data_IF_099541573774
#
_entry.id   IF_099541573774
#
_cell.length_a   1.000
_cell.length_b   1.000
_cell.length_c   1.000
_cell.angle_alpha   90.00
_cell.angle_beta   90.00
_cell.angle_gamma   90.00
#
_symmetry.space_group_name_H-M   'P 1'
#
loop_
_entity.id
_entity.type
_entity.pdbx_description
1 polymer ?
#
# COMPACT_ATOMS: atom_id res chain seq x y z
N UNK A 1 53.29 6.38 -10.99
CA UNK A 1 52.72 6.11 -9.90
C UNK A 1 51.74 7.04 -9.51
N UNK A 2 50.46 6.51 -10.12
CA UNK A 2 49.20 7.67 -10.06
C UNK A 2 48.18 6.37 -9.58
N UNK A 3 47.91 7.11 -8.38
CA UNK A 3 46.39 6.47 -7.53
C UNK A 3 45.51 6.89 -8.20
N UNK A 4 45.05 5.97 -9.06
CA UNK A 4 43.65 6.19 -9.94
C UNK A 4 42.64 6.47 -8.61
N UNK A 5 42.45 7.09 -8.13
CA UNK A 5 40.74 7.31 -7.16
C UNK A 5 40.02 6.71 -7.78
N UNK A 6 39.42 5.66 -7.71
CA UNK A 6 38.14 5.43 -8.25
C UNK A 6 37.14 5.73 -7.72
N UNK A 7 36.52 6.95 -7.91
CA UNK A 7 35.21 7.26 -7.55
C UNK A 7 33.84 6.64 -7.48
N UNK A 8 33.94 5.69 -6.99
CA UNK A 8 33.00 5.01 -6.55
C UNK A 8 31.88 5.17 -7.02
N UNK A 9 31.08 5.79 -8.13
CA UNK A 9 29.94 6.43 -8.04
C UNK A 9 29.19 5.30 -6.76
N UNK A 10 28.92 6.05 -5.85
CA UNK A 10 27.33 5.75 -5.39
C UNK A 10 25.99 5.70 -6.14
N UNK A 11 26.15 4.45 -6.51
CA UNK A 11 24.90 3.88 -6.78
C UNK A 11 24.17 4.01 -5.57
N UNK A 12 23.33 5.11 -5.70
CA UNK A 12 22.22 5.58 -4.62
C UNK A 12 21.22 4.52 -5.39
N UNK A 13 21.44 3.35 -4.53
CA UNK A 13 20.07 2.15 -5.38
C UNK A 13 19.16 3.00 -4.19
N UNK A 14 17.84 3.02 -5.75
CA UNK A 14 16.92 3.45 -5.16
C UNK A 14 16.18 2.38 -5.05
N UNK A 15 15.89 2.04 -3.92
CA UNK A 15 15.04 0.62 -3.44
C UNK A 15 13.87 0.60 -3.17
N UNK A 16 13.39 1.30 -4.41
CA UNK A 16 11.29 1.58 -3.52
C UNK A 16 10.97 0.87 -4.94
N UNK A 17 10.80 -0.52 -4.86
CA UNK A 17 9.84 -1.00 -6.37
C UNK A 17 8.51 0.11 -6.06
N UNK A 18 8.83 0.64 -6.94
CA UNK A 18 7.29 1.59 -7.72
C UNK A 18 5.81 0.50 -7.05
N UNK A 19 5.22 1.21 -6.57
CA UNK A 19 4.32 0.23 -6.25
C UNK A 19 3.22 -0.31 -7.80
N UNK A 20 2.63 -1.21 -7.75
CA UNK A 20 2.73 -1.47 -9.15
C UNK A 20 1.21 -1.01 -9.58
N UNK A 21 1.32 -0.41 -10.69
CA UNK A 21 0.35 0.52 -11.54
C UNK A 21 0.36 1.33 -10.78
N UNK A 22 1.26 2.51 -10.36
CA UNK A 22 1.47 3.84 -10.49
C UNK A 22 2.02 4.30 -11.15
N UNK A 23 1.66 5.56 -11.37
CA UNK A 23 2.15 6.40 -11.99
C UNK A 23 3.35 7.53 -11.60
N UNK A 24 4.92 7.82 -11.46
CA UNK A 24 5.51 8.95 -10.62
C UNK A 24 5.22 10.37 -10.97
N UNK A 25 4.64 11.26 -10.17
CA UNK A 25 3.89 12.44 -10.79
C UNK A 25 5.30 13.07 -10.42
N UNK A 26 6.34 13.21 -9.27
CA UNK A 26 7.54 13.95 -9.12
C UNK A 26 7.85 13.61 -7.84
N UNK A 27 8.65 14.77 -7.19
CA UNK A 27 9.19 15.20 -5.94
C UNK A 27 9.05 16.08 -4.88
N UNK A 28 8.31 15.84 -4.11
CA UNK A 28 7.64 16.70 -3.13
C UNK A 28 8.26 16.63 -1.72
N UNK A 29 8.89 17.46 -1.12
CA UNK A 29 9.48 17.28 -0.19
C UNK A 29 10.23 16.28 0.41
N UNK A 30 11.30 16.34 -0.65
CA UNK A 30 12.36 14.76 -0.95
C UNK A 30 11.76 13.97 -0.89
N UNK A 31 10.25 13.31 -1.20
CA UNK A 31 9.41 12.26 -1.56
C UNK A 31 9.07 12.08 -2.41
N UNK A 32 8.96 10.74 -3.37
CA UNK A 32 8.09 10.61 -4.65
C UNK A 32 7.16 10.71 -4.52
N UNK A 33 6.21 10.65 -5.20
CA UNK A 33 4.73 11.05 -5.14
C UNK A 33 3.94 10.58 -6.28
N UNK A 34 3.61 9.21 -5.90
CA UNK A 34 3.11 8.38 -7.18
C UNK A 34 1.48 8.24 -6.92
N UNK A 35 0.22 8.20 -8.05
CA UNK A 35 -0.54 8.14 -8.40
C UNK A 35 -0.97 6.92 -8.96
N UNK A 36 -2.08 6.10 -8.45
CA UNK A 36 -2.38 4.99 -8.85
C UNK A 36 -3.06 4.85 -10.09
N UNK A 37 -2.92 4.58 -11.30
CA UNK A 37 -3.90 4.27 -12.78
C UNK A 37 -5.21 4.46 -12.16
N UNK A 38 -5.98 3.56 -11.17
CA UNK A 38 -7.41 3.34 -11.06
C UNK A 38 -8.20 5.27 -10.20
N UNK A 39 -6.67 5.60 -9.94
CA UNK A 39 -7.60 7.39 -10.01
C UNK A 39 -7.48 8.09 -11.07
N UNK A 40 -6.40 7.58 -12.09
CA UNK A 40 -6.69 8.73 -13.22
C UNK A 40 -7.78 7.76 -13.57
N UNK A 41 -7.72 6.75 -14.09
CA UNK A 41 -9.18 6.11 -15.19
C UNK A 41 -10.35 6.48 -14.29
N UNK A 42 -10.46 6.81 -13.03
CA UNK A 42 -11.93 7.19 -12.34
C UNK A 42 -12.20 8.73 -12.40
N UNK A 43 -11.04 9.41 -12.56
CA UNK A 43 -11.21 10.33 -12.57
C UNK A 43 -11.32 11.34 -14.10
N UNK A 44 -10.98 10.37 -15.16
CA UNK A 44 -11.28 10.53 -16.52
C UNK A 44 -12.68 10.31 -16.85
N UNK A 45 -13.14 9.19 -16.37
CA UNK A 45 -14.53 8.94 -16.66
C UNK A 45 -14.99 9.90 -15.89
N UNK A 46 -15.21 10.33 -14.76
CA UNK A 46 -15.68 11.43 -13.61
C UNK A 46 -15.78 12.48 -14.87
N UNK A 47 -14.57 13.15 -15.07
CA UNK A 47 -14.67 14.43 -16.17
C UNK A 47 -15.68 14.15 -17.07
N UNK A 48 -15.34 12.73 -17.82
CA UNK A 48 -16.46 12.61 -19.03
C UNK A 48 -17.64 12.77 -19.17
N UNK A 49 -18.09 12.43 -17.69
CA UNK A 49 -19.44 12.48 -17.32
C UNK A 49 -20.04 13.57 -16.91
N UNK A 50 -19.13 14.95 -16.35
CA UNK A 50 -19.25 15.97 -16.10
C UNK A 50 -19.82 16.59 -17.17
N UNK A 51 -18.74 16.77 -18.20
CA UNK A 51 -18.62 17.26 -19.54
C UNK A 51 -19.80 17.14 -20.42
N UNK A 52 -20.03 15.64 -20.46
CA UNK A 52 -21.71 15.20 -20.69
C UNK A 52 -22.83 16.08 -20.10
N UNK A 53 -22.65 15.90 -18.79
CA UNK A 53 -23.62 16.32 -18.51
C UNK A 53 -23.41 17.98 -18.86
N UNK A 54 -22.76 18.73 -18.15
CA UNK A 54 -22.90 20.20 -18.74
C UNK A 54 -23.47 20.63 -20.12
N UNK A 55 -23.77 20.06 -20.96
CA UNK A 55 -24.19 20.29 -22.14
C UNK A 55 -25.96 21.02 -22.25
N UNK A 56 -26.30 20.28 -20.75
CA UNK A 56 -27.71 20.45 -20.96
C UNK A 56 -28.70 21.72 -19.88
N UNK A 57 -29.52 22.02 -20.41
CA UNK A 57 -29.91 23.18 -19.74
C UNK A 57 -30.86 22.97 -18.02
N UNK A 58 -29.66 23.54 -17.51
CA UNK A 58 -30.06 23.32 -15.89
C UNK A 58 -29.13 22.72 -15.29
N UNK A 59 -27.98 21.91 -15.77
CA UNK A 59 -27.13 21.23 -15.50
C UNK A 59 -25.62 22.29 -14.72
N UNK A 60 -25.69 23.08 -15.17
CA UNK A 60 -24.03 24.36 -14.77
C UNK A 60 -24.34 24.11 -13.18
N UNK A 61 -25.12 24.01 -12.17
CA UNK A 61 -24.92 23.50 -10.59
C UNK A 61 -24.33 22.20 -10.69
N UNK A 62 -24.96 21.17 -11.41
CA UNK A 62 -24.11 19.80 -10.88
C UNK A 62 -22.81 20.17 -11.70
N UNK A 63 -22.06 20.47 -12.19
CA UNK A 63 -20.13 20.69 -12.98
C UNK A 63 -20.27 21.18 -11.82
N UNK A 64 -20.46 22.61 -11.44
CA UNK A 64 -19.85 23.47 -10.48
C UNK A 64 -19.75 22.48 -9.12
N UNK A 65 -20.72 21.68 -8.68
CA UNK A 65 -20.96 20.59 -7.49
C UNK A 65 -19.69 19.97 -7.51
N UNK A 66 -19.82 19.15 -8.71
CA UNK A 66 -18.85 18.26 -8.90
C UNK A 66 -17.61 18.86 -8.78
N UNK A 67 -17.00 19.77 -9.54
CA UNK A 67 -15.96 20.06 -9.35
C UNK A 67 -15.43 20.78 -8.11
N UNK A 68 -16.42 21.66 -7.28
CA UNK A 68 -16.03 21.93 -6.10
C UNK A 68 -15.93 20.41 -5.03
N UNK A 69 -16.92 19.42 -4.57
CA UNK A 69 -17.07 18.24 -4.37
C UNK A 69 -15.35 17.29 -5.16
N UNK A 70 -14.88 17.64 -5.84
CA UNK A 70 -13.60 16.96 -6.63
C UNK A 70 -12.20 17.59 -5.55
N UNK A 71 -12.44 18.80 -5.73
CA UNK A 71 -11.55 19.69 -4.85
C UNK A 71 -11.23 19.34 -3.91
N UNK A 72 -12.52 19.48 -2.59
CA UNK A 72 -12.53 18.85 -1.70
C UNK A 72 -11.87 18.14 -1.38
N UNK A 73 -12.28 17.11 -2.03
CA UNK A 73 -12.08 15.63 -1.92
C UNK A 73 -10.70 15.12 -2.17
N UNK A 74 -9.87 16.14 -3.19
CA UNK A 74 -8.45 16.03 -3.32
C UNK A 74 -7.71 16.58 -2.34
N UNK A 75 -8.39 17.84 -1.67
CA UNK A 75 -7.85 18.79 -0.45
C UNK A 75 -7.38 17.17 1.04
N UNK A 76 -8.53 16.63 1.28
CA UNK A 76 -8.36 15.38 1.85
C UNK A 76 -7.26 14.48 1.73
N UNK A 77 -7.03 14.27 0.22
CA UNK A 77 -6.04 13.19 -0.02
C UNK A 77 -4.48 14.41 0.95
N UNK A 78 -4.37 15.66 0.59
CA UNK A 78 -3.11 16.53 1.04
C UNK A 78 -3.31 16.39 2.32
N UNK A 79 -4.45 16.92 3.02
CA UNK A 79 -4.27 16.50 4.44
C UNK A 79 -4.03 15.25 5.22
N UNK A 80 -4.36 13.83 4.63
CA UNK A 80 -3.41 12.68 4.72
C UNK A 80 -2.74 12.52 4.53
N UNK A 81 -1.78 13.34 3.22
CA UNK A 81 -0.60 12.99 2.76
C UNK A 81 0.68 13.70 3.98
N UNK A 82 0.03 14.59 4.37
CA UNK A 82 0.52 15.44 4.96
C UNK A 82 0.53 14.56 6.32
N UNK A 83 -0.78 14.75 7.31
CA UNK A 83 -0.33 13.64 8.62
C UNK A 83 0.43 12.47 8.26
N UNK A 84 0.44 11.57 7.11
CA UNK A 84 1.36 10.10 6.89
C UNK A 84 2.33 10.80 7.28
N UNK A 85 3.14 11.65 6.10
CA UNK A 85 3.84 12.33 6.15
C UNK A 85 5.55 12.54 7.33
N UNK A 86 4.62 13.19 8.81
CA UNK A 86 5.07 13.19 9.99
C UNK A 86 5.23 11.91 10.63
N UNK A 87 4.63 10.79 10.09
CA UNK A 87 5.25 9.36 10.51
C UNK A 87 5.86 8.73 10.08
N UNK A 88 6.37 9.10 8.51
CA UNK A 88 7.34 8.33 7.87
C UNK A 88 9.05 9.13 7.86
N UNK A 89 9.91 7.85 7.99
CA UNK A 89 10.98 8.70 7.99
C UNK A 89 11.55 9.25 6.99
N UNK A 90 12.62 10.58 7.55
CA UNK A 90 13.09 11.22 6.19
C UNK A 90 13.45 10.96 4.76
N UNK A 91 13.86 9.69 4.97
CA UNK A 91 14.90 9.33 3.47
C UNK A 91 13.87 8.04 3.06
N UNK A 92 13.89 8.08 1.75
CA UNK A 92 13.03 7.29 0.85
C UNK A 92 12.03 6.45 0.66
N UNK A 93 10.91 6.97 1.48
CA UNK A 93 9.33 6.93 1.25
C UNK A 93 8.89 7.48 0.23
N UNK A 94 7.74 6.69 -0.62
CA UNK A 94 7.17 7.26 -1.47
C UNK A 94 5.71 7.44 -0.90
N UNK A 95 5.03 8.64 -1.54
CA UNK A 95 3.30 8.94 -0.95
C UNK A 95 2.77 8.26 -2.50
N UNK A 96 1.77 7.36 -2.48
CA UNK A 96 0.57 6.93 -3.01
C UNK A 96 -0.47 7.42 -2.89
N UNK A 97 -1.01 7.73 -4.00
CA UNK A 97 -2.61 8.61 -3.57
C UNK A 97 -3.14 7.82 -4.80
N UNK A 98 -4.28 6.93 -4.17
CA UNK A 98 -5.15 6.18 -4.36
C UNK A 98 -6.63 6.37 -4.77
N UNK A 99 -7.73 5.72 -4.89
CA UNK A 99 -9.18 6.35 -5.66
C UNK A 99 -9.61 6.99 -3.91
N UNK A 100 -9.48 5.59 -2.56
CA UNK A 100 -9.89 6.53 -1.22
C UNK A 100 -8.76 7.45 -0.74
N UNK A 101 -7.66 7.85 -1.43
CA UNK A 101 -7.00 8.79 -1.10
C UNK A 101 -5.39 7.89 -0.53
N UNK A 102 -4.95 7.94 0.11
CA UNK A 102 -3.49 7.63 0.66
C UNK A 102 -3.33 6.43 0.32
N UNK A 103 -1.98 5.71 -0.33
CA UNK A 103 -1.75 4.07 -0.22
C UNK A 103 -0.69 4.41 0.75
N UNK A 104 -1.05 3.22 1.44
CA UNK A 104 -0.01 3.19 2.65
C UNK A 104 0.94 1.62 1.81
N UNK A 105 2.17 2.45 2.27
CA UNK A 105 3.36 1.42 2.07
C UNK A 105 3.57 0.46 3.32
N UNK A 106 3.66 -1.04 2.64
CA UNK A 106 4.09 -1.86 3.81
C UNK A 106 5.61 -2.09 3.47
N UNK A 107 6.24 -2.36 5.03
CA UNK A 107 7.35 -2.28 4.80
C UNK A 107 8.45 -0.76 5.21
N UNK A 108 7.93 0.06 5.40
CA UNK A 108 8.12 1.29 5.70
C UNK A 108 8.57 1.98 7.06
N UNK A 109 7.66 1.00 7.77
CA UNK A 109 7.54 1.53 9.05
C UNK A 109 7.19 0.60 10.18
N UNK A 110 8.26 0.18 11.43
CA UNK A 110 7.65 -0.56 12.66
C UNK A 110 6.31 -0.06 12.85
N UNK A 111 5.75 -1.78 13.31
CA UNK A 111 4.29 -1.88 13.58
C UNK A 111 3.31 -0.60 14.41
N UNK A 112 4.72 -0.29 15.81
CA UNK A 112 4.01 0.72 16.41
C UNK A 112 4.01 2.12 15.85
N UNK A 113 4.73 2.68 14.99
CA UNK A 113 5.03 3.62 14.34
C UNK A 113 3.65 4.04 13.43
N UNK A 114 3.51 2.83 12.54
CA UNK A 114 2.95 2.55 11.36
C UNK A 114 1.27 2.75 12.49
N UNK A 115 0.62 2.05 13.86
CA UNK A 115 -0.29 2.33 14.00
C UNK A 115 -0.02 3.95 15.01
N UNK A 116 1.00 4.95 14.96
CA UNK A 116 0.39 5.94 15.35
C UNK A 116 0.15 6.57 14.50
N UNK A 117 1.23 6.81 13.10
CA UNK A 117 0.82 7.59 12.02
C UNK A 117 -0.39 7.33 11.71
N UNK A 118 -1.24 6.14 11.68
CA UNK A 118 -2.92 6.08 11.33
C UNK A 118 -3.32 6.31 12.34
N UNK A 119 -3.07 6.59 13.34
CA UNK A 119 -4.15 7.28 14.64
C UNK A 119 -4.20 8.76 14.68
N UNK A 120 -2.84 9.29 14.15
CA UNK A 120 -3.05 10.85 14.03
C UNK A 120 -3.51 10.88 12.45
N UNK A 121 -3.28 10.44 11.50
CA UNK A 121 -3.87 10.42 10.19
C UNK A 121 -5.48 10.72 10.04
N UNK A 122 -5.92 9.48 11.00
CA UNK A 122 -7.61 9.56 11.46
C UNK A 122 -7.90 11.18 12.23
N UNK A 123 -6.87 11.07 13.34
CA UNK A 123 -7.56 12.32 14.59
C UNK A 123 -7.64 13.47 13.54
N UNK A 124 -6.39 13.65 13.03
CA UNK A 124 -5.87 15.02 11.45
C UNK A 124 -7.64 15.21 11.06
N UNK A 125 -8.07 13.71 10.77
CA UNK A 125 -8.93 14.14 9.39
C UNK A 125 -10.21 14.11 10.16
N UNK A 126 -10.48 13.65 11.04
CA UNK A 126 -12.11 13.44 11.80
C UNK A 126 -11.57 15.26 12.76
N UNK A 127 -10.66 15.38 13.18
CA UNK A 127 -10.44 17.13 13.91
C UNK A 127 -10.99 18.23 12.53
N UNK A 128 -10.51 18.05 11.17
CA UNK A 128 -10.49 18.99 10.62
C UNK A 128 -12.29 18.99 10.21
N UNK A 129 -12.68 17.92 9.88
CA UNK A 129 -14.32 17.80 9.43
C UNK A 129 -14.73 18.37 10.66
N UNK A 130 -14.77 17.94 11.37
CA UNK A 130 -15.72 18.50 12.58
C UNK A 130 -15.47 19.83 12.78
N UNK A 131 -14.37 20.26 12.52
CA UNK A 131 -14.27 22.13 12.53
C UNK A 131 -14.87 22.69 11.61
N UNK A 132 -15.02 21.86 10.86
CA UNK A 132 -15.58 22.41 9.37
C UNK A 132 -17.51 22.21 9.55
N UNK A 133 -17.92 21.36 9.92
CA UNK A 133 -18.91 20.93 10.18
C UNK A 133 -19.50 21.87 11.31
N UNK A 134 -19.02 22.39 12.84
CA UNK A 134 -18.96 23.10 13.32
C UNK A 134 -18.95 25.10 12.94
N UNK A 135 -17.84 25.18 12.15
CA UNK A 135 -17.86 26.40 11.35
C UNK A 135 -18.54 26.56 10.78
N UNK A 136 -19.42 25.42 10.08
CA UNK A 136 -21.04 25.40 9.28
C UNK A 136 -21.97 26.01 10.30
N UNK A 137 -21.93 25.28 11.23
CA UNK A 137 -23.39 25.76 12.66
C UNK A 137 -23.30 27.42 12.76
N UNK A 138 -21.97 27.88 13.12
CA UNK A 138 -21.36 29.54 13.42
C UNK A 138 -21.98 30.15 12.43
N UNK A 139 -21.70 30.04 11.02
CA UNK A 139 -22.34 30.69 10.34
C UNK A 139 -23.65 30.63 9.53
N UNK A 140 -24.35 29.27 9.99
CA UNK A 140 -25.67 29.16 10.04
C UNK A 140 -26.54 30.19 11.03
N UNK A 141 -25.92 29.92 12.26
CA UNK A 141 -26.55 30.59 13.37
C UNK A 141 -26.25 32.12 13.17
N UNK A 142 -25.02 32.31 13.18
CA UNK A 142 -24.79 34.46 12.31
C UNK A 142 -26.30 34.55 11.71
N UNK A 143 -25.97 33.91 10.29
CA UNK A 143 -27.24 34.31 9.20
C UNK A 143 -28.73 34.03 9.35
N UNK A 144 -28.68 33.54 10.19
CA UNK A 144 -30.35 33.44 11.20
C UNK A 144 -30.95 34.29 11.82
N UNK A 145 -29.66 35.02 12.66
CA UNK A 145 -30.01 36.52 14.25
C UNK A 145 -29.96 37.33 12.67
N UNK A 146 -29.33 37.40 11.59
CA UNK A 146 -29.64 38.47 11.20
C UNK A 146 -30.74 38.62 10.17
N UNK A 147 -31.30 37.29 9.84
CA UNK A 147 -32.55 37.29 8.59
C UNK A 147 -33.32 36.92 8.99
N UNK A 148 -33.66 36.38 10.44
CA UNK A 148 -34.87 36.22 10.96
C UNK A 148 -35.86 34.95 11.10
N UNK A 149 -34.71 33.81 10.28
CA UNK A 149 -36.13 32.87 10.31
C UNK A 149 -35.02 31.51 10.30
N UNK A 150 -35.63 31.21 11.40
CA UNK A 150 -34.57 29.91 12.35
C UNK A 150 -35.11 28.67 11.50
N UNK A 151 -34.74 28.16 10.65
CA UNK A 151 -35.01 26.62 9.87
C UNK A 151 -34.11 25.40 10.67
N UNK A 152 -34.99 24.81 11.39
CA UNK A 152 -33.86 23.73 12.64
C UNK A 152 -33.10 23.15 11.44
N UNK A 153 -32.07 23.59 11.48
CA UNK A 153 -31.00 22.08 10.77
C UNK A 153 -30.69 20.98 11.57
N UNK A 154 -30.95 19.62 11.39
CA UNK A 154 -30.28 18.77 11.84
C UNK A 154 -28.38 18.16 11.48
N UNK A 155 -28.18 18.12 12.71
CA UNK A 155 -26.77 17.99 12.80
C UNK A 155 -26.32 17.36 11.63
N UNK A 156 -26.96 16.03 11.03
CA UNK A 156 -26.69 15.01 10.44
C UNK A 156 -27.35 14.92 9.03
N UNK A 157 -27.98 16.12 8.78
CA UNK A 157 -28.75 15.94 7.69
C UNK A 157 -27.73 16.16 5.97
N UNK A 158 -28.44 15.22 5.66
CA UNK A 158 -27.22 15.32 3.79
C UNK A 158 -27.18 16.52 3.50
N UNK A 159 -25.75 17.23 3.11
CA UNK A 159 -25.92 18.53 2.79
C UNK A 159 -26.71 19.00 1.36
N UNK A 160 -27.86 20.06 1.10
CA UNK A 160 -28.21 20.49 0.28
C UNK A 160 -27.00 20.93 -0.75
N UNK A 161 -27.09 20.60 -2.24
CA UNK A 161 -26.17 21.05 -3.14
C UNK A 161 -26.50 22.42 -3.52
N UNK A 162 -26.82 23.36 -2.84
CA UNK A 162 -26.64 25.08 -2.87
C UNK A 162 -25.28 24.87 -2.88
N UNK A 163 -24.20 25.80 -3.66
CA UNK A 163 -23.32 26.05 -3.69
C UNK A 163 -23.08 27.52 -3.36
N UNK A 164 -24.16 28.34 -3.31
CA UNK A 164 -24.02 29.45 -3.56
C UNK A 164 -23.78 30.20 -2.12
N UNK A 165 -23.85 29.31 -1.31
CA UNK A 165 -23.91 29.42 0.71
C UNK A 165 -22.86 29.54 0.78
N UNK A 166 -21.83 29.77 1.29
CA UNK A 166 -20.47 29.80 2.07
C UNK A 166 -20.92 28.52 3.36
N UNK A 167 -21.79 28.49 3.61
CA UNK A 167 -21.88 27.72 4.78
C UNK A 167 -22.39 26.25 4.28
N UNK A 168 -22.94 25.97 3.34
CA UNK A 168 -23.04 24.90 2.97
C UNK A 168 -22.08 24.46 2.07
N UNK A 169 -21.20 24.68 1.65
CA UNK A 169 -20.01 24.59 0.81
C UNK A 169 -18.75 23.87 1.85
N UNK A 170 -19.15 24.67 3.07
CA UNK A 170 -18.34 24.54 4.23
C UNK A 170 -19.35 22.90 4.98
N UNK A 171 -20.37 23.03 4.92
CA UNK A 171 -20.89 21.38 5.49
C UNK A 171 -20.47 20.76 4.39
N UNK A 172 -20.43 20.41 3.27
CA UNK A 172 -20.52 19.67 1.95
C UNK A 172 -18.84 19.40 2.64
N UNK A 173 -17.90 20.42 3.00
CA UNK A 173 -16.38 20.15 3.03
C UNK A 173 -16.29 18.98 3.81
N UNK A 174 -16.77 19.83 5.39
CA UNK A 174 -16.69 18.33 6.41
C UNK A 174 -16.86 16.92 6.13
N UNK A 175 -18.49 16.83 5.64
CA UNK A 175 -19.28 15.68 5.49
C UNK A 175 -18.59 14.75 4.19
N UNK A 176 -18.18 15.53 3.20
CA UNK A 176 -16.58 14.20 2.41
C UNK A 176 -15.79 14.06 3.28
N UNK A 177 -14.80 15.10 3.63
CA UNK A 177 -13.56 14.69 4.77
C UNK A 177 -14.30 13.06 5.56
N UNK A 178 -15.42 13.40 6.16
CA UNK A 178 -15.62 12.47 7.24
C UNK A 178 -15.78 10.94 5.94
N UNK A 179 -16.88 11.15 5.20
CA UNK A 179 -16.71 10.24 4.11
C UNK A 179 -15.54 9.25 3.79
N UNK A 180 -14.80 10.39 3.30
CA UNK A 180 -13.56 9.60 3.31
C UNK A 180 -12.32 9.28 4.14
N UNK A 181 -12.71 10.04 5.18
CA UNK A 181 -12.09 8.89 6.46
C UNK A 181 -12.85 7.55 6.92
N UNK A 182 -13.80 7.74 6.84
CA UNK A 182 -14.65 6.39 6.66
C UNK A 182 -14.24 5.12 5.66
N UNK A 183 -14.39 6.05 4.76
CA UNK A 183 -14.05 5.23 2.96
C UNK A 183 -12.54 4.47 3.50
N UNK A 184 -11.58 5.15 3.87
CA UNK A 184 -10.02 4.84 4.08
C UNK A 184 -9.98 4.24 5.52
N UNK A 185 -10.86 4.24 6.73
CA UNK A 185 -10.93 2.98 7.58
C UNK A 185 -11.20 1.99 7.26
N UNK A 186 -11.72 0.94 6.27
CA UNK A 186 -12.60 0.72 5.93
C UNK A 186 -11.29 -0.38 4.82
N UNK A 187 -10.95 -1.96 5.54
CA UNK A 187 -9.42 -2.59 5.58
C UNK A 187 -9.31 -2.85 4.13
N UNK A 188 -9.40 -2.50 3.00
CA UNK A 188 -9.28 -2.73 1.50
C UNK A 188 -7.37 -2.46 0.96
N UNK A 189 -6.68 -3.29 0.65
CA UNK A 189 -5.86 -3.42 0.28
C UNK A 189 -5.32 -2.27 -0.02
N UNK A 190 -3.85 -1.62 0.38
CA UNK A 190 -3.39 -0.88 0.49
C UNK A 190 -3.97 0.13 1.49
N UNK A 191 -5.07 0.31 1.93
CA UNK A 191 -5.72 1.14 2.52
C UNK A 191 -5.21 1.65 4.40
N UNK A 192 -5.21 2.87 4.76
CA UNK A 192 -5.58 3.05 5.90
C UNK A 192 -6.02 1.75 7.18
N UNK A 193 -6.93 1.90 6.96
CA UNK A 193 -7.72 0.67 7.88
C UNK A 193 -7.26 -0.41 8.08
N UNK A 194 -6.55 -0.76 6.35
CA UNK A 194 -6.10 -2.68 6.40
C UNK A 194 -5.00 -2.29 7.43
N UNK A 195 -3.98 -1.15 7.32
CA UNK A 195 -2.52 -1.01 8.20
C UNK A 195 -2.99 -1.00 9.50
N UNK A 196 -3.69 0.19 9.98
CA UNK A 196 -3.87 0.21 10.92
C UNK A 196 -4.68 -1.41 11.67
N UNK A 197 -5.72 -1.83 11.31
CA UNK A 197 -5.85 -3.56 11.75
C UNK A 197 -4.77 -4.10 12.08
N UNK A 198 -3.91 -4.19 11.04
CA UNK A 198 -2.80 -4.98 11.49
C UNK A 198 -1.52 -4.75 12.42
N UNK A 199 -1.50 -3.23 12.17
CA UNK A 199 -0.23 -2.56 13.13
C UNK A 199 -0.68 -3.21 14.27
N UNK A 200 -2.34 -2.75 14.81
CA UNK A 200 -2.93 -2.96 16.47
C UNK A 200 -2.81 -4.45 16.54
N UNK A 201 -3.15 -5.07 16.01
CA UNK A 201 -3.01 -7.12 16.04
C UNK A 201 -1.72 -7.09 16.59
N UNK A 202 -0.47 -6.73 15.71
CA UNK A 202 0.69 -6.86 16.15
C UNK A 202 1.02 -6.06 17.35
N UNK A 203 0.87 -4.78 17.80
CA UNK A 203 0.77 -4.39 18.82
C UNK A 203 0.23 -4.81 19.78
N UNK A 204 -0.99 -5.10 19.69
CA UNK A 204 -1.83 -5.63 21.07
C UNK A 204 -1.30 -6.66 22.10
N UNK A 205 -0.60 -7.71 21.31
CA UNK A 205 -0.03 -9.34 21.45
C UNK A 205 1.42 -9.47 20.66
N UNK A 206 2.41 -8.54 21.38
CA UNK A 206 4.10 -8.66 20.88
C UNK A 206 4.08 -10.13 21.12
N UNK A 207 4.04 -10.64 21.86
CA UNK A 207 4.73 -12.18 22.50
C UNK A 207 4.19 -13.27 21.70
N UNK A 208 3.33 -13.03 20.45
CA UNK A 208 2.76 -14.49 19.70
C UNK A 208 3.61 -14.42 18.25
N UNK A 209 3.47 -15.46 18.14
CA UNK A 209 4.16 -16.00 16.63
C UNK A 209 3.40 -15.08 15.57
N UNK A 210 3.85 -14.65 14.51
CA UNK A 210 3.68 -14.04 13.29
C UNK A 210 2.43 -14.81 12.81
N UNK A 211 2.52 -16.60 12.32
CA UNK A 211 1.27 -17.04 12.05
C UNK A 211 0.29 -16.51 12.45
N UNK A 212 0.03 -16.71 13.82
CA UNK A 212 -0.98 -16.63 14.75
C UNK A 212 -1.59 -14.62 14.44
N UNK A 213 -0.74 -13.83 14.86
CA UNK A 213 -1.37 -12.32 13.90
C UNK A 213 -1.77 -12.82 12.54
N UNK A 214 -1.11 -13.24 11.75
CA UNK A 214 -1.98 -13.63 10.43
C UNK A 214 -3.17 -13.95 10.12
N UNK A 215 -3.10 -15.12 11.15
CA UNK A 215 -4.63 -16.11 11.57
C UNK A 215 -5.47 -15.15 12.10
N UNK A 216 -4.91 -14.11 13.13
CA UNK A 216 -6.00 -13.54 13.82
C UNK A 216 -6.75 -12.45 13.15
N UNK A 217 -5.89 -11.60 12.19
CA UNK A 217 -6.20 -10.43 11.33
C UNK A 217 -6.07 -11.13 10.13
N UNK A 218 -6.34 -12.49 9.66
CA UNK A 218 -7.72 -12.78 8.79
C UNK A 218 -8.74 -13.40 8.81
N UNK A 219 -8.99 -13.73 10.16
CA UNK A 219 -10.32 -13.88 10.84
C UNK A 219 -11.15 -12.72 10.95
N UNK A 220 -10.97 -11.45 11.27
CA UNK A 220 -11.10 -10.09 11.80
C UNK A 220 -11.78 -9.36 10.24
N UNK A 221 -10.87 -9.91 9.07
CA UNK A 221 -11.19 -9.28 7.73
C UNK A 221 -12.32 -10.01 7.26
N UNK A 222 -12.58 -11.42 7.63
CA UNK A 222 -13.95 -12.70 6.85
C UNK A 222 -14.88 -11.93 7.74
N UNK A 223 -14.75 -11.21 9.20
CA UNK A 223 -15.74 -11.82 10.12
C UNK A 223 -16.61 -10.07 9.50
N UNK A 224 -15.38 -9.06 9.20
CA UNK A 224 -15.95 -7.69 8.72
C UNK A 224 -16.50 -8.00 7.50
N UNK A 225 -16.38 -8.74 6.47
CA UNK A 225 -16.61 -8.81 4.94
C UNK A 225 -17.67 -9.87 5.39
N UNK A 226 -18.29 -10.36 6.11
CA UNK A 226 -19.19 -11.14 6.53
C UNK A 226 -20.71 -10.52 7.05
N UNK A 227 -19.98 -9.16 8.30
CA UNK A 227 -20.96 -8.07 8.48
C UNK A 227 -21.26 -7.20 7.50
N UNK A 228 -20.39 -7.21 6.83
CA UNK A 228 -20.62 -6.14 5.95
C UNK A 228 -21.65 -6.62 4.76
N UNK A 229 -21.59 -8.05 4.37
CA UNK A 229 -22.66 -8.52 3.63
C UNK A 229 -23.82 -8.97 4.31
N UNK A 230 -23.93 -9.03 5.51
CA UNK A 230 -25.41 -8.38 6.03
C UNK A 230 -26.20 -7.57 6.27
N UNK A 231 -25.36 -6.36 6.76
CA UNK A 231 -25.61 -5.20 6.50
C UNK A 231 -26.21 -4.92 5.20
N UNK A 232 -25.20 -5.31 4.18
CA UNK A 232 -26.36 -4.86 2.60
C UNK A 232 -27.41 -5.96 2.42
N UNK A 233 -27.79 -6.70 2.72
CA UNK A 233 -28.62 -7.54 3.21
C UNK A 233 -29.99 -6.70 3.67
N UNK A 234 -29.92 -6.40 4.89
CA UNK A 234 -30.12 -5.43 5.85
C UNK A 234 -30.61 -3.71 4.72
N UNK A 235 -29.91 -3.72 3.76
CA UNK A 235 -30.22 -2.03 3.66
C UNK A 235 -31.00 -2.62 2.12
N UNK A 236 -31.17 -3.76 1.21
CA UNK A 236 -32.06 -4.51 0.55
C UNK A 236 -33.13 -3.93 0.90
N UNK A 237 -33.76 -4.86 2.28
CA UNK A 237 -34.63 -5.08 2.81
C UNK A 237 -35.27 -3.71 3.42
N UNK A 238 -34.81 -2.59 3.52
CA UNK A 238 -35.29 -1.62 4.13
C UNK A 238 -35.15 -0.46 2.84
N UNK A 239 -34.76 -0.61 1.53
CA UNK A 239 -34.21 0.37 0.28
C UNK A 239 -35.97 0.57 -0.23
N UNK A 240 -36.56 1.70 0.02
CA UNK A 240 -37.65 2.39 -0.51
C UNK A 240 -37.06 2.80 -2.12
N UNK A 241 -37.80 2.67 -3.36
CA UNK A 241 -37.56 2.74 -4.19
C UNK A 241 -36.82 3.75 -4.85
N UNK A 242 -35.58 4.23 -4.58
CA UNK A 242 -34.56 4.68 -4.91
C UNK A 242 -34.02 4.21 -6.83
N UNK A 243 -34.01 5.43 -7.54
CA UNK A 243 -33.28 4.93 -8.99
C UNK A 243 -32.19 4.24 -9.18
N UNK A 244 -31.51 4.33 -7.75
CA UNK A 244 -29.78 3.46 -7.99
C UNK A 244 -30.26 2.58 -6.45
N UNK A 245 -30.19 1.20 -6.70
CA UNK A 245 -30.06 0.66 -5.45
C UNK A 245 -28.74 0.39 -4.92
N UNK A 246 -28.24 1.02 -3.35
CA UNK A 246 -27.28 0.93 -3.00
C UNK A 246 -26.75 -0.27 -2.40
N UNK A 247 -27.27 -1.37 -1.87
CA UNK A 247 -27.04 -2.48 -1.87
C UNK A 247 -25.87 -3.41 -2.67
N UNK A 248 -26.19 -3.52 -3.81
CA UNK A 248 -25.09 -4.05 -4.72
C UNK A 248 -23.74 -3.43 -4.51
N UNK A 249 -23.65 -2.23 -4.40
CA UNK A 249 -22.37 -1.61 -3.98
C UNK A 249 -21.85 -2.29 -2.38
N UNK A 250 -22.53 -1.81 -1.81
CA UNK A 250 -21.61 -2.78 -0.46
C UNK A 250 -21.44 -4.43 -0.65
N UNK A 251 -22.38 -5.04 -1.02
CA UNK A 251 -22.14 -6.43 -1.42
C UNK A 251 -20.88 -6.54 -2.31
N UNK A 252 -20.76 -5.27 -3.43
CA UNK A 252 -19.35 -6.02 -4.37
C UNK A 252 -18.19 -5.85 -3.04
N UNK A 253 -18.37 -4.51 -2.26
CA UNK A 253 -17.04 -3.81 -1.03
C UNK A 253 -17.03 -5.07 -0.42
N UNK A 254 -17.69 -6.33 0.56
CA UNK A 254 -17.77 -7.14 1.23
C UNK A 254 -16.84 -8.90 0.05
N UNK A 255 -17.52 -8.85 -0.73
CA UNK A 255 -17.09 -9.59 -1.77
C UNK A 255 -15.42 -9.16 -2.15
N UNK A 256 -15.11 -7.74 -2.32
CA UNK A 256 -13.66 -7.37 -2.49
C UNK A 256 -13.15 -7.54 -1.20
N UNK A 257 -13.39 -7.45 0.50
CA UNK A 257 -12.41 -7.27 1.24
C UNK A 257 -12.71 -9.02 1.63
N UNK A 258 -13.36 -10.02 1.59
CA UNK A 258 -12.89 -11.27 1.79
C UNK A 258 -12.33 -11.51 0.25
N UNK A 259 -12.05 -11.32 -0.66
CA UNK A 259 -11.15 -11.73 -2.16
C UNK A 259 -9.93 -11.44 -1.22
N UNK A 260 -9.70 -9.80 -0.93
CA UNK A 260 -8.57 -9.08 -0.36
C UNK A 260 -7.69 -9.92 1.17
N UNK A 261 -8.53 -10.65 1.60
CA UNK A 261 -8.24 -11.34 2.89
C UNK A 261 -7.50 -12.41 2.74
N UNK A 262 -6.76 -12.42 1.21
CA UNK A 262 -5.99 -13.93 1.07
C UNK A 262 -4.72 -14.00 2.44
N UNK A 263 -4.46 -15.44 2.35
CA UNK A 263 -3.51 -15.57 4.09
C UNK A 263 -2.23 -14.79 3.01
N UNK A 264 -1.71 -14.91 2.30
CA UNK A 264 -0.79 -14.60 1.26
C UNK A 264 -0.16 -13.60 1.57
N UNK A 265 -1.16 -12.42 1.48
CA UNK A 265 -1.40 -10.74 1.54
C UNK A 265 -1.78 -10.35 2.87
N UNK A 266 -2.14 -11.12 3.45
CA UNK A 266 -2.13 -10.80 5.67
C UNK A 266 -0.59 -10.82 5.91
N UNK A 267 0.24 -12.21 5.38
CA UNK A 267 1.32 -12.64 6.11
C UNK A 267 2.31 -11.57 5.03
N UNK A 268 2.27 -10.90 4.03
CA UNK A 268 3.37 -10.60 3.34
C UNK A 268 3.79 -9.07 4.40
N UNK A 269 1.77 -8.28 4.80
CA UNK A 269 1.75 -7.37 5.49
C UNK A 269 2.02 -7.47 7.17
N UNK A 270 1.91 -8.44 7.37
CA UNK A 270 2.09 -8.65 8.74
C UNK A 270 4.28 -8.45 8.81
N UNK A 271 4.51 -9.79 8.03
CA UNK A 271 6.20 -9.68 7.85
C UNK A 271 6.37 -8.35 7.50
N UNK A 272 6.32 -7.26 6.84
CA UNK A 272 6.16 -6.24 6.62
C UNK A 272 6.38 -5.46 7.56
N UNK A 273 6.20 -5.16 9.04
CA UNK A 273 6.09 -4.70 10.49
C UNK A 273 7.45 -4.91 10.90
N UNK A 274 7.97 -5.70 10.87
CA UNK A 274 9.10 -6.62 11.56
C UNK A 274 10.56 -5.62 10.54
N UNK A 275 11.12 -4.59 10.58
CA UNK A 275 12.47 -4.52 9.72
C UNK A 275 13.33 -5.43 10.86
N UNK A 276 14.25 -5.60 9.93
CA UNK A 276 15.12 -6.11 10.01
C UNK A 276 16.29 -5.80 10.80
N UNK A 277 16.24 -4.60 11.79
CA UNK A 277 16.68 -4.03 12.04
C UNK A 277 15.92 -4.13 13.64
N UNK A 278 16.00 -4.62 14.55
CA UNK A 278 16.26 -4.83 15.71
C UNK A 278 17.64 -4.59 16.36
N UNK A 279 18.51 -3.59 15.60
CA UNK A 279 20.03 -3.42 16.01
C UNK A 279 20.35 -2.13 16.53
N UNK A 280 19.18 -1.15 15.69
CA UNK A 280 19.90 0.25 15.39
C UNK A 280 18.73 1.25 16.68
N UNK A 281 17.78 0.58 16.96
CA UNK A 281 16.37 1.00 17.86
C UNK A 281 16.96 1.06 19.54
N UNK A 282 18.18 -0.13 19.90
CA UNK A 282 18.49 0.24 21.22
C UNK A 282 19.38 1.32 21.54
N UNK A 283 19.83 2.08 20.54
CA UNK A 283 21.16 3.01 20.71
C UNK A 283 20.53 4.85 20.30
N UNK A 284 19.13 5.06 20.10
CA UNK A 284 18.05 5.97 19.67
C UNK A 284 17.53 6.27 21.15
N UNK A 285 16.67 5.37 21.96
CA UNK A 285 15.85 5.38 22.50
C UNK A 285 17.32 5.84 24.31
N UNK A 286 18.93 4.88 24.26
CA UNK A 286 19.60 5.36 25.17
C UNK A 286 19.77 6.74 25.29
N UNK A 287 19.64 7.84 24.41
CA UNK A 287 20.08 8.84 24.49
C UNK A 287 18.88 10.03 25.28
N UNK A 288 18.35 9.84 25.84
CA UNK A 288 17.39 11.29 26.47
C UNK A 288 16.99 10.26 28.31
N UNK A 289 17.91 9.19 28.65
CA UNK A 289 17.98 8.86 29.99
C UNK A 289 18.58 7.91 30.43
N UNK A 290 19.62 8.40 31.01
CA UNK A 290 20.84 7.46 31.70
C UNK A 290 21.51 8.92 32.06
N UNK A 291 21.60 9.21 33.50
CA UNK A 291 22.63 8.63 34.27
C UNK A 291 24.20 9.18 34.42
N UNK A 292 24.28 9.80 35.54
CA UNK A 292 25.25 10.44 35.62
C UNK A 292 26.39 9.26 36.20
N UNK A 293 26.23 8.67 35.64
CA UNK A 293 27.48 7.47 35.97
C UNK A 293 28.86 7.39 35.28
N UNK A 294 29.76 8.43 35.43
CA UNK A 294 30.64 8.18 34.79
C UNK A 294 31.65 7.22 35.05
N UNK A 295 31.79 6.24 33.73
CA UNK A 295 33.03 5.60 33.35
C UNK A 295 33.87 5.48 32.18
N UNK A 296 34.67 6.41 31.45
CA UNK A 296 34.80 6.09 30.66
C UNK A 296 36.57 5.72 29.84
N UNK A 297 36.06 4.82 30.06
CA UNK A 297 36.95 3.86 28.96
C UNK A 297 36.78 2.10 28.61
N UNK A 298 36.79 2.76 27.35
CA UNK A 298 36.85 0.90 26.01
C UNK A 298 35.53 0.26 25.66
N UNK A 299 35.20 2.12 25.06
CA UNK A 299 34.46 1.21 23.95
C UNK A 299 35.17 1.18 22.31
N UNK A 300 35.06 0.13 22.04
CA UNK A 300 35.67 -0.22 21.15
C UNK A 300 33.95 0.48 19.74
N UNK A 301 34.47 0.50 18.47
CA UNK A 301 33.87 0.75 17.36
C UNK A 301 33.09 -0.32 17.18
N UNK A 302 32.09 -0.08 16.93
CA UNK A 302 31.37 -1.28 16.61
C UNK A 302 31.09 -1.11 15.16
N UNK A 303 31.89 -1.61 14.18
CA UNK A 303 31.86 -1.86 12.74
C UNK A 303 31.56 -3.00 11.89
N UNK A 304 30.76 -3.92 12.58
CA UNK A 304 30.43 -5.16 12.44
C UNK A 304 29.04 -5.53 11.82
N UNK A 305 28.67 -4.37 12.61
CA UNK A 305 26.92 -4.68 12.23
C UNK A 305 26.70 -4.03 10.36
N UNK A 306 26.91 -3.35 10.16
CA UNK A 306 26.76 -2.94 8.58
C UNK A 306 27.13 -4.16 7.78
N UNK A 307 28.32 -5.06 8.10
CA UNK A 307 28.57 -6.57 7.20
C UNK A 307 27.82 -7.48 7.26
N UNK A 308 27.20 -7.71 8.47
CA UNK A 308 25.77 -8.41 8.85
C UNK A 308 24.53 -7.99 8.17
N UNK A 309 24.02 -6.66 7.86
CA UNK A 309 23.32 -6.18 7.06
C UNK A 309 22.97 -6.26 5.61
N UNK A 310 24.38 -6.20 5.09
CA UNK A 310 24.77 -6.82 3.84
C UNK A 310 24.91 -8.02 3.25
N UNK A 311 25.31 -8.79 4.22
CA UNK A 311 24.95 -10.54 3.82
C UNK A 311 24.09 -10.72 3.93
N UNK A 312 22.79 -10.37 4.81
CA UNK A 312 21.14 -10.97 4.88
C UNK A 312 20.76 -11.01 3.70
N UNK A 313 21.16 -9.04 2.88
CA UNK A 313 20.33 -8.63 2.12
C UNK A 313 20.97 -10.00 0.46
N UNK A 314 22.15 -9.75 0.65
CA UNK A 314 22.56 -10.73 -0.25
C UNK A 314 21.76 -11.59 -0.63
N UNK A 315 21.97 -12.25 0.50
CA UNK A 315 21.63 -13.79 0.69
C UNK A 315 19.99 -14.09 0.12
N UNK A 316 18.82 -12.74 0.78
CA UNK A 316 18.16 -13.13 0.07
C UNK A 316 17.59 -12.51 -1.30
N UNK A 317 18.43 -11.62 -1.77
CA UNK A 317 18.59 -11.50 -3.62
C UNK A 317 19.47 -12.80 -4.34
N UNK A 318 20.30 -13.33 -3.53
CA UNK A 318 20.57 -15.28 -4.41
C UNK A 318 19.42 -15.89 -3.97
N UNK A 319 19.16 -16.03 -2.99
CA UNK A 319 17.50 -16.95 -2.94
C UNK A 319 16.45 -16.64 -4.21
N UNK A 320 16.01 -15.29 -3.84
CA UNK A 320 15.22 -15.20 -5.30
C UNK A 320 15.47 -15.23 -6.40
N UNK A 321 16.56 -15.27 -6.86
CA UNK A 321 17.29 -15.42 -8.44
C UNK A 321 17.38 -17.14 -8.32
N UNK A 322 17.75 -17.93 -7.38
CA UNK A 322 17.86 -19.27 -6.94
C UNK A 322 16.07 -20.07 -7.30
N UNK A 323 15.30 -19.38 -7.02
CA UNK A 323 13.78 -19.56 -6.94
C UNK A 323 13.66 -19.41 -9.04
N UNK A 324 13.78 -17.81 -8.94
CA UNK A 324 13.86 -17.80 -10.47
C UNK A 324 14.09 -18.89 -11.24
N UNK A 325 15.00 -18.97 -10.89
CA UNK A 325 15.92 -20.13 -11.97
C UNK A 325 15.13 -21.83 -11.68
N UNK A 326 15.01 -22.03 -10.54
CA UNK A 326 14.05 -23.20 -10.45
C UNK A 326 12.54 -23.30 -11.15
N UNK A 327 12.37 -22.32 -11.49
CA UNK A 327 10.97 -22.06 -12.04
C UNK A 327 11.19 -22.73 -13.23
N UNK A 328 12.39 -21.80 -13.85
CA UNK A 328 12.53 -21.76 -15.29
C UNK A 328 13.05 -23.00 -15.61
N UNK A 329 14.10 -23.79 -14.76
CA UNK A 329 14.48 -25.39 -14.88
C UNK A 329 13.22 -26.22 -14.78
N UNK A 330 12.13 -26.09 -13.94
CA UNK A 330 10.97 -26.93 -13.31
C UNK A 330 10.01 -26.66 -14.99
N UNK A 331 10.48 -25.49 -16.10
CA UNK A 331 8.80 -25.05 -17.27
C UNK A 331 9.79 -26.00 -18.04
N UNK A 332 11.46 -25.66 -17.80
CA UNK A 332 12.40 -26.54 -18.94
C UNK A 332 12.18 -27.94 -18.55
N UNK A 333 12.53 -28.62 -17.94
CA UNK A 333 12.13 -29.77 -17.44
C UNK A 333 10.63 -30.42 -17.89
N UNK A 334 9.58 -29.77 -17.48
CA UNK A 334 8.30 -30.17 -17.89
C UNK A 334 8.09 -30.13 -19.63
N UNK A 335 8.74 -29.26 -20.66
CA UNK A 335 8.59 -28.91 -21.97
C UNK A 335 9.74 -30.07 -22.59
N UNK A 336 11.12 -30.35 -21.76
CA UNK A 336 11.68 -31.54 -22.52
C UNK A 336 11.39 -32.95 -22.60
N UNK A 337 10.36 -33.47 -21.52
CA UNK A 337 9.56 -34.62 -21.53
C UNK A 337 8.77 -35.02 -22.98
N UNK A 338 7.64 -33.38 -23.27
CA UNK A 338 7.17 -33.42 -24.71
C UNK A 338 8.15 -33.19 -25.62
N UNK A 339 9.41 -32.62 -25.93
CA UNK A 339 10.42 -32.55 -26.45
C UNK A 339 10.42 -34.04 -27.30
N UNK A 340 10.71 -34.38 -25.84
CA UNK A 340 11.75 -35.78 -26.35
C UNK A 340 10.69 -36.82 -26.96
N UNK A 341 9.44 -37.01 -26.23
CA UNK A 341 8.47 -37.83 -27.20
C UNK A 341 8.38 -37.56 -28.59
N UNK A 342 7.87 -36.48 -29.09
CA UNK A 342 8.07 -36.29 -30.37
C UNK A 342 9.26 -36.06 -30.65
N UNK A 343 10.64 -36.12 -30.79
CA UNK A 343 11.64 -36.59 -31.24
C UNK A 343 11.35 -38.33 -31.47
N UNK A 344 11.17 -38.87 -30.04
CA UNK A 344 11.06 -40.44 -30.78
C UNK A 344 9.78 -41.01 -31.75
N UNK A 345 9.10 -40.31 -31.95
CA UNK A 345 7.71 -40.61 -32.76
C UNK A 345 8.15 -40.24 -34.25
N UNK A 346 8.48 -38.73 -34.21
CA UNK A 346 8.71 -38.18 -35.49
C UNK A 346 9.96 -37.31 -36.17
N UNK A 347 11.18 -37.65 -35.50
CA UNK A 347 12.41 -37.63 -35.67
C UNK A 347 12.88 -36.05 -35.19
N UNK A 348 14.11 -35.67 -35.49
CA UNK A 348 14.39 -34.36 -35.34
C UNK A 348 14.16 -33.07 -36.13
N UNK A 349 13.41 -33.76 -37.57
CA UNK A 349 12.50 -32.78 -38.64
C UNK A 349 11.40 -32.24 -37.97
N UNK A 350 11.11 -32.83 -37.04
CA UNK A 350 9.58 -32.31 -36.21
C UNK A 350 9.94 -31.17 -35.13
N UNK A 351 10.95 -31.13 -34.85
CA UNK A 351 11.20 -29.83 -34.15
C UNK A 351 11.32 -28.66 -34.21
N UNK A 352 10.28 -27.73 -33.55
CA UNK A 352 10.45 -26.08 -33.62
C UNK A 352 11.71 -25.30 -33.24
N UNK A 353 11.94 -24.39 -34.31
CA UNK A 353 13.26 -23.78 -33.77
C UNK A 353 13.44 -23.33 -32.01
N UNK A 354 12.33 -23.66 -31.51
CA UNK A 354 12.28 -22.80 -30.20
C UNK A 354 12.43 -24.47 -29.50
N UNK A 355 12.22 -25.42 -29.40
CA UNK A 355 12.59 -26.72 -28.86
C UNK A 355 13.50 -27.27 -29.57
N UNK A 356 14.56 -27.14 -30.81
CA UNK A 356 15.37 -26.81 -30.57
C UNK A 356 16.74 -26.22 -29.97
N UNK A 357 16.17 -24.76 -29.54
CA UNK A 357 16.98 -24.17 -28.61
C UNK A 357 16.91 -24.43 -26.90
N UNK A 358 15.72 -24.81 -26.60
CA UNK A 358 15.63 -25.63 -25.16
C UNK A 358 16.62 -27.07 -25.19
N UNK A 359 16.65 -27.53 -26.10
CA UNK A 359 17.43 -29.12 -26.47
C UNK A 359 19.13 -28.56 -26.19
N UNK A 360 19.75 -27.29 -26.93
CA UNK A 360 20.75 -26.90 -26.71
C UNK A 360 21.40 -26.51 -25.78
N UNK A 361 20.18 -25.67 -24.85
CA UNK A 361 20.07 -25.22 -23.37
C UNK A 361 20.38 -26.19 -22.62
N UNK A 362 19.68 -27.13 -22.21
CA UNK A 362 20.15 -28.74 -21.43
C UNK A 362 20.81 -29.03 -21.68
N UNK A 363 21.61 -29.72 -23.24
CA UNK A 363 22.39 -30.15 -23.39
C UNK A 363 23.74 -29.39 -22.58
N UNK A 364 23.96 -28.03 -23.06
CA UNK A 364 24.81 -27.12 -22.42
C UNK A 364 25.17 -27.38 -21.28
N UNK A 365 23.93 -27.20 -20.46
CA UNK A 365 23.90 -27.44 -18.69
C UNK A 365 24.38 -28.67 -18.59
N UNK A 366 24.02 -29.64 -19.38
CA UNK A 366 24.24 -31.00 -18.60
C UNK A 366 25.90 -31.09 -19.00
N UNK A 367 26.35 -30.69 -20.15
CA UNK A 367 27.61 -30.74 -20.36
C UNK A 367 28.66 -29.89 -19.10
N UNK A 368 28.22 -28.86 -18.88
CA UNK A 368 28.86 -28.10 -17.40
C UNK A 368 28.48 -28.60 -16.01
N UNK A 369 27.79 -29.43 -15.67
CA UNK A 369 27.60 -30.49 -14.35
C UNK A 369 28.29 -31.22 -14.53
N UNK A 370 28.20 -32.21 -15.85
CA UNK A 370 29.50 -33.14 -16.23
C UNK A 370 30.79 -32.78 -15.93
N UNK A 371 31.24 -31.43 -16.42
CA UNK A 371 32.52 -31.09 -16.24
C UNK A 371 32.51 -30.18 -14.83
N UNK A 372 32.12 -30.01 -14.87
CA UNK A 372 31.92 -29.79 -12.58
C UNK A 372 32.11 -30.76 -11.88
N UNK A 373 31.71 -31.96 -12.56
CA UNK A 373 31.78 -33.05 -11.14
C UNK A 373 33.00 -33.74 -11.31
N UNK A 374 33.93 -34.05 -12.66
CA UNK A 374 35.34 -34.16 -13.00
C UNK A 374 36.45 -32.89 -12.67
N UNK A 375 36.06 -31.94 -11.86
CA UNK A 375 37.04 -31.26 -11.23
C UNK A 375 37.04 -31.43 -9.60
N UNK A 376 35.36 -31.72 -9.60
CA UNK A 376 35.34 -32.29 -7.95
C UNK A 376 36.15 -33.32 -7.13
N UNK A 377 36.25 -34.20 -8.59
CA UNK A 377 36.44 -35.59 -8.25
C UNK A 377 37.98 -35.77 -8.21
N UNK A 378 38.30 -35.48 -9.05
CA UNK A 378 40.28 -34.38 -9.10
C UNK A 378 40.79 -34.00 -7.97
N UNK A 379 40.09 -33.23 -7.53
CA UNK A 379 40.36 -32.24 -6.34
C UNK A 379 40.44 -33.18 -5.03
N UNK A 380 39.45 -34.03 -4.82
CA UNK A 380 39.64 -35.11 -4.10
C UNK A 380 40.33 -36.17 -4.09
N UNK A 381 41.06 -36.75 -5.42
CA UNK A 381 42.40 -37.53 -5.82
C UNK A 381 43.66 -36.97 -5.41
N UNK A 382 43.64 -35.59 -5.24
CA UNK A 382 44.79 -35.15 -4.77
C UNK A 382 45.01 -34.94 -3.59
N UNK A 383 44.07 -35.00 -2.63
CA UNK A 383 44.48 -34.81 -0.92
C UNK A 383 44.64 -35.91 -0.54
N UNK A 384 44.99 -37.26 -0.38
CA UNK A 384 45.18 -38.45 -0.39
C UNK A 384 47.33 -38.49 -0.51
#
# INVERSE_FOLDING_TARGET
>A
MTTVTDSGSEQRYFPTELPPWSLPIGRVWGRLWCVSYTLVITLAILCGVVAMSAGRVGSQGLVLASAVALGIWFLGFLIQAFAYSLGLPANDSSIGFGLVGVQWQSGVMTSKRTLQATILSISVMVAVSSSLLLASRFLSTAAAELGGATTAIHPFSLPRFDLISVESVTHLAGWLLLVQCVAQLYPLPFSLGRHFAAALVVAAVPTQSRMKHTLILHRVMIVLSIAMAIFSVGVLRNENAMWIPRWPLLMLLAFTLARTSRIEQIQQLVDSFDPIIADDEDDEIAMGFWDDSSDPRTAKPKRESLREFTKSWFARRRLRHRMQQERVEAIDAAKLDEILERLHHQGAASLSRGDREVLRRVSESLRRERQKDRIIQGDEDDAD
#
